data_IF_657932419715
#
_entry.id   IF_657932419715
#
_cell.length_a   1.000
_cell.length_b   1.000
_cell.length_c   1.000
_cell.angle_alpha   90.00
_cell.angle_beta   90.00
_cell.angle_gamma   90.00
#
_symmetry.space_group_name_H-M   'P 1'
#
loop_
_entity.id
_entity.type
_entity.pdbx_description
1 polymer ?
#
# COMPACT_ATOMS: atom_id res chain seq x y z
N UNK A 1 9.11 0.04 11.88
CA UNK A 1 7.24 -0.07 11.63
C UNK A 1 6.79 1.50 11.68
N UNK A 2 5.89 1.73 10.76
CA UNK A 2 5.36 3.36 10.72
C UNK A 2 4.78 3.39 12.06
N UNK A 3 4.54 4.39 13.10
CA UNK A 3 3.51 4.66 14.09
C UNK A 3 2.58 6.00 13.27
N UNK A 4 1.28 4.91 13.98
CA UNK A 4 0.07 6.28 13.22
C UNK A 4 -0.46 6.73 14.58
N UNK A 5 -1.28 7.63 14.73
CA UNK A 5 -1.53 8.21 15.75
C UNK A 5 -2.60 7.40 16.15
N UNK A 6 -4.02 6.93 14.89
CA UNK A 6 -4.33 6.22 15.30
C UNK A 6 -4.91 4.59 14.48
N UNK A 7 -4.36 3.46 14.85
CA UNK A 7 -4.09 2.55 14.39
C UNK A 7 -5.52 1.75 13.95
N UNK A 8 -6.64 2.23 14.78
CA UNK A 8 -7.92 1.51 14.26
C UNK A 8 -8.38 2.28 12.86
N UNK A 9 -8.30 3.19 12.85
CA UNK A 9 -8.35 3.77 11.51
C UNK A 9 -7.76 3.01 10.65
N UNK A 10 -6.64 2.67 10.42
CA UNK A 10 -5.47 2.06 9.60
C UNK A 10 -6.52 0.79 9.07
N UNK A 11 -6.56 0.18 10.23
CA UNK A 11 -6.86 -1.43 9.76
C UNK A 11 -8.21 -1.36 9.24
N UNK A 12 -9.43 -0.24 9.50
CA UNK A 12 -10.27 -0.29 9.47
C UNK A 12 -10.73 0.33 7.37
N UNK A 13 -9.32 0.86 7.29
CA UNK A 13 -9.48 1.13 5.60
C UNK A 13 -8.25 0.01 4.95
N UNK A 14 -7.60 -0.56 5.59
CA UNK A 14 -7.06 -2.13 4.99
C UNK A 14 -8.51 -2.76 4.65
N UNK A 15 -9.79 -3.00 5.59
CA UNK A 15 -10.46 -4.19 5.58
C UNK A 15 -11.67 -3.77 4.77
N UNK A 16 -12.01 -2.62 4.55
CA UNK A 16 -12.11 -1.76 3.36
C UNK A 16 -12.21 -2.14 2.08
N UNK A 17 -10.49 -1.82 2.13
CA UNK A 17 -9.86 -2.22 0.49
C UNK A 17 -10.12 -3.19 0.32
N UNK A 18 -9.78 -4.49 1.06
CA UNK A 18 -9.96 -6.10 1.09
C UNK A 18 -11.35 -6.44 0.53
N UNK A 19 -12.41 -5.65 1.11
CA UNK A 19 -13.78 -6.25 0.53
C UNK A 19 -13.98 -5.61 -0.50
N UNK A 20 -13.17 -4.27 -1.11
CA UNK A 20 -13.81 -3.89 -2.10
C UNK A 20 -13.07 -4.81 -3.25
N UNK A 21 -11.98 -5.12 -3.28
CA UNK A 21 -11.07 -5.88 -3.68
C UNK A 21 -12.11 -7.09 -4.26
N UNK A 22 -12.65 -8.15 -3.07
CA UNK A 22 -13.35 -9.02 -3.66
C UNK A 22 -14.49 -8.93 -4.26
N UNK A 23 -15.37 -7.91 -3.92
CA UNK A 23 -16.83 -7.53 -4.59
C UNK A 23 -16.08 -6.92 -6.40
N UNK A 24 -14.93 -6.45 -6.97
CA UNK A 24 -14.34 -6.54 -7.52
C UNK A 24 -13.65 -7.26 -8.34
N UNK A 25 -13.54 -8.87 -8.36
CA UNK A 25 -13.24 -10.01 -8.56
C UNK A 25 -11.99 -10.22 -8.68
N UNK A 26 -11.06 -9.45 -7.11
CA UNK A 26 -9.60 -10.05 -6.93
C UNK A 26 -9.72 -11.19 -6.44
N UNK A 27 -8.73 -12.03 -6.79
CA UNK A 27 -8.60 -13.41 -5.89
C UNK A 27 -6.98 -13.18 -5.30
N UNK A 28 -6.52 -14.08 -4.45
CA UNK A 28 -5.13 -14.31 -3.54
C UNK A 28 -5.19 -12.51 -2.75
N UNK A 29 -5.98 -12.53 -1.83
CA UNK A 29 -6.30 -11.49 -1.17
C UNK A 29 -5.16 -11.67 0.44
N UNK A 30 -4.35 -11.11 0.47
CA UNK A 30 -3.88 -11.30 1.52
C UNK A 30 -3.76 -9.58 2.19
N UNK A 31 -4.03 -9.37 3.47
CA UNK A 31 -3.86 -8.30 4.21
C UNK A 31 -3.13 -8.28 5.76
N UNK A 32 -2.43 -7.31 5.71
CA UNK A 32 -2.39 -6.78 7.18
C UNK A 32 -3.09 -7.05 8.43
N UNK A 33 -4.32 -7.46 8.55
CA UNK A 33 -5.19 -7.62 9.38
C UNK A 33 -5.40 -8.60 9.65
N UNK A 34 -6.37 -8.60 11.08
CA UNK A 34 -6.42 -10.18 11.55
C UNK A 34 -8.10 -10.83 10.48
N UNK A 35 -8.24 -12.36 10.28
CA UNK A 35 -8.89 -12.61 9.38
C UNK A 35 -8.66 -12.96 8.01
N UNK A 36 -6.68 -11.97 7.89
CA UNK A 36 -6.55 -12.74 6.12
C UNK A 36 -5.12 -13.17 6.41
N UNK A 37 -5.31 -13.64 5.34
CA UNK A 37 -3.21 -14.08 5.47
C UNK A 37 -2.51 -13.15 5.18
N UNK A 38 -1.14 -13.08 5.73
CA UNK A 38 -0.11 -11.59 5.50
C UNK A 38 0.46 -11.66 4.53
N UNK A 39 0.47 -10.82 4.03
CA UNK A 39 1.23 -10.70 2.62
C UNK A 39 2.59 -10.67 2.54
N UNK A 40 2.77 -11.51 1.45
CA UNK A 40 4.32 -11.84 1.35
C UNK A 40 5.65 -10.73 1.86
N UNK A 41 6.69 -10.43 2.37
CA UNK A 41 7.52 -9.68 2.55
C UNK A 41 8.07 -9.49 1.30
N UNK A 42 8.57 -7.61 0.68
CA UNK A 42 9.11 -7.25 0.00
C UNK A 42 10.40 -6.67 0.46
N UNK A 43 11.98 -7.30 -0.33
CA UNK A 43 13.03 -6.85 -0.27
C UNK A 43 13.93 -6.88 -0.82
N UNK A 44 14.84 -5.96 -0.89
CA UNK A 44 16.20 -6.52 -2.14
C UNK A 44 17.47 -6.73 -1.48
N UNK A 45 18.17 -7.38 -1.93
CA UNK A 45 19.28 -7.80 -1.57
C UNK A 45 20.26 -6.97 -1.17
N UNK A 46 20.23 -5.76 -1.22
CA UNK A 46 21.30 -4.42 -0.97
C UNK A 46 20.72 -4.40 0.72
N UNK A 47 22.27 -4.58 1.50
CA UNK A 47 22.28 -5.22 2.79
C UNK A 47 21.55 -3.89 3.65
N UNK A 48 21.54 -2.34 2.98
CA UNK A 48 20.82 -1.55 3.88
C UNK A 48 19.13 -1.43 3.84
N UNK A 49 18.48 -2.60 2.88
CA UNK A 49 17.18 -2.51 3.21
C UNK A 49 16.49 -3.50 4.09
N UNK A 50 15.54 -2.96 4.53
CA UNK A 50 14.93 -4.47 5.73
C UNK A 50 13.90 -4.82 4.83
N UNK A 51 13.07 -5.91 5.40
CA UNK A 51 11.96 -6.42 4.55
C UNK A 51 10.84 -5.36 4.89
N UNK A 52 10.17 -4.91 3.98
CA UNK A 52 8.51 -4.40 4.54
C UNK A 52 7.43 -5.37 3.53
N UNK A 53 6.49 -5.59 4.76
CA UNK A 53 5.24 -5.90 4.25
C UNK A 53 4.30 -5.20 3.48
N UNK A 54 3.53 -5.19 2.30
CA UNK A 54 2.55 -4.52 1.87
C UNK A 54 1.24 -4.88 2.42
N UNK A 55 0.78 -3.51 3.05
CA UNK A 55 -0.81 -3.75 3.89
C UNK A 55 -1.35 -4.43 3.00
N UNK A 56 -2.18 -4.57 1.62
CA UNK A 56 -2.52 -6.00 1.18
C UNK A 56 -1.82 -5.95 -0.38
N UNK A 57 -2.14 -7.16 -0.46
CA UNK A 57 -1.72 -7.43 -2.48
C UNK A 57 -2.87 -8.56 -2.47
N UNK A 58 -2.99 -8.73 -3.60
CA UNK A 58 -4.05 -8.97 -4.62
C UNK A 58 -3.62 -9.26 -5.69
N UNK A 59 -4.54 -9.96 -6.51
CA UNK A 59 -3.88 -11.02 -7.88
C UNK A 59 -5.61 -10.40 -8.82
N UNK A 60 -5.14 -10.21 -9.91
CA UNK A 60 -6.18 -10.37 -11.00
C UNK A 60 -5.99 -9.89 -12.70
N UNK A 61 -6.50 -11.01 -13.09
CA UNK A 61 -5.87 -11.07 -14.62
C UNK A 61 -4.40 -11.82 -14.62
N UNK A 62 -3.90 -12.66 -13.88
CA UNK A 62 -2.68 -12.88 -13.96
C UNK A 62 -1.55 -11.89 -13.28
N UNK A 63 -2.28 -10.26 -12.75
CA UNK A 63 -1.39 -8.94 -12.81
C UNK A 63 -1.65 -8.84 -11.23
N UNK A 64 -0.35 -9.01 -10.34
CA UNK A 64 0.09 -8.77 -9.41
C UNK A 64 -0.40 -7.35 -8.70
N UNK A 65 -0.79 -6.83 -7.70
CA UNK A 65 -1.45 -5.76 -7.28
C UNK A 65 -0.97 -5.43 -5.53
N UNK A 66 -0.14 -4.51 -5.21
CA UNK A 66 0.22 -4.02 -3.94
C UNK A 66 -0.28 -2.96 -3.63
N UNK A 67 -0.72 -2.91 -2.26
CA UNK A 67 -1.69 -1.56 -1.78
C UNK A 67 -1.06 -1.28 -0.29
N UNK A 68 -0.87 0.08 -0.25
CA UNK A 68 -0.08 0.67 0.94
C UNK A 68 -1.04 1.30 1.48
N UNK A 69 -1.55 1.50 2.50
CA UNK A 69 -2.56 2.33 3.06
C UNK A 69 -2.20 3.11 4.09
N UNK A 70 -2.37 4.65 4.00
CA UNK A 70 -1.80 5.61 4.59
C UNK A 70 -2.76 6.37 5.36
N UNK A 71 -2.95 6.67 6.77
CA UNK A 71 -3.76 7.64 7.04
C UNK A 71 -2.83 8.90 6.71
N UNK A 72 -3.68 10.54 7.67
CA UNK A 72 -3.25 11.25 7.01
C UNK A 72 -2.36 11.87 7.94
N UNK A 73 -1.76 11.26 9.09
CA UNK A 73 0.08 11.76 9.75
C UNK A 73 1.03 11.12 9.09
N UNK A 74 0.79 9.64 7.95
CA UNK A 74 1.80 8.90 7.98
C UNK A 74 2.34 9.33 6.62
N UNK A 75 1.44 10.00 5.65
CA UNK A 75 1.95 9.74 4.07
C UNK A 75 3.38 10.80 3.94
N UNK A 76 3.32 11.57 5.16
CA UNK A 76 5.15 12.28 4.65
C UNK A 76 5.99 11.36 5.51
N UNK A 77 6.16 10.70 6.89
CA UNK A 77 6.90 9.86 7.19
C UNK A 77 8.24 9.38 6.63
N UNK A 78 9.26 9.31 7.23
CA UNK A 78 10.29 8.58 6.66
C UNK A 78 10.25 7.32 5.92
N UNK A 79 9.49 6.82 6.72
CA UNK A 79 9.29 5.15 6.88
C UNK A 79 8.13 5.26 5.67
N UNK A 80 7.26 5.27 5.46
CA UNK A 80 6.68 5.81 4.23
C UNK A 80 7.29 5.99 3.07
N UNK A 81 8.23 6.99 2.94
CA UNK A 81 9.41 6.78 2.04
C UNK A 81 9.51 5.98 1.28
N UNK A 82 10.18 5.22 2.76
CA UNK A 82 10.94 4.16 1.84
C UNK A 82 10.10 2.85 1.48
N UNK A 83 9.10 2.64 1.87
CA UNK A 83 8.12 1.41 1.36
C UNK A 83 7.65 2.31 0.35
N UNK A 84 6.81 3.11 -0.34
CA UNK A 84 6.62 3.82 -1.01
C UNK A 84 7.28 3.37 -2.59
N UNK A 85 8.58 4.02 -2.04
CA UNK A 85 9.97 3.33 -3.09
C UNK A 85 10.17 2.29 -3.46
N UNK A 86 10.22 1.43 -1.99
CA UNK A 86 10.17 -0.08 -2.56
C UNK A 86 9.27 -0.63 -3.13
N UNK A 87 8.05 -0.69 -3.02
CA UNK A 87 7.00 -1.51 -3.32
C UNK A 87 6.71 -0.59 -5.00
N UNK A 88 6.57 0.63 -4.86
CA UNK A 88 7.19 0.56 -6.40
C UNK A 88 7.61 0.33 -7.39
N UNK A 89 9.18 -0.19 -7.19
CA UNK A 89 9.98 -0.39 -8.11
C UNK A 89 10.16 -1.84 -7.94
N UNK A 90 9.21 -2.60 -6.64
CA UNK A 90 8.90 -4.10 -7.28
C UNK A 90 8.33 -4.03 -8.25
N UNK A 91 7.19 -3.52 -7.70
CA UNK A 91 5.63 -3.70 -8.72
C UNK A 91 6.43 -3.74 -10.35
N UNK A 92 6.93 -2.64 -10.90
CA UNK A 92 7.87 -2.07 -12.14
C UNK A 92 8.65 -3.54 -12.26
N UNK A 93 8.96 -3.82 -11.27
CA UNK A 93 10.12 -5.41 -11.97
C UNK A 93 9.42 -6.21 -11.95
N UNK A 94 8.15 -6.45 -11.71
CA UNK A 94 7.34 -7.31 -11.72
C UNK A 94 6.29 -7.85 -12.51
N UNK A 95 6.40 -6.36 -13.53
CA UNK A 95 4.95 -5.67 -14.00
C UNK A 95 4.16 -5.75 -13.83
N UNK A 96 3.95 -5.11 -12.35
CA UNK A 96 2.65 -5.26 -11.03
C UNK A 96 1.81 -3.91 -11.57
N UNK A 97 1.06 -3.93 -10.32
CA UNK A 97 0.76 -2.52 -10.30
C UNK A 97 0.80 -2.16 -8.75
N UNK A 98 1.29 -0.68 -8.09
CA UNK A 98 1.36 -0.40 -6.98
C UNK A 98 0.34 0.80 -6.97
N UNK A 99 -0.38 0.63 -5.97
CA UNK A 99 -1.78 1.54 -5.46
C UNK A 99 -1.26 2.22 -4.07
N UNK A 100 -1.83 3.79 -4.17
CA UNK A 100 -1.54 4.07 -2.96
C UNK A 100 -3.79 4.50 -2.27
N UNK A 101 -3.72 3.79 -0.73
CA UNK A 101 -4.82 4.53 -0.60
C UNK A 101 -4.88 5.25 0.95
N UNK A 102 -5.17 6.40 0.04
CA UNK A 102 -5.81 7.24 1.77
C UNK A 102 -7.06 7.81 1.83
N UNK A 103 -6.99 8.50 2.82
CA UNK A 103 -8.53 9.00 3.25
C UNK A 103 -9.19 10.05 2.38
N UNK A 104 -10.38 10.29 2.00
CA UNK A 104 -10.82 10.82 0.87
C UNK A 104 -10.65 12.90 0.86
N UNK A 105 -10.00 13.05 2.02
CA UNK A 105 -9.31 14.70 2.00
C UNK A 105 -8.03 14.70 1.86
N UNK A 106 -7.45 13.53 1.52
CA UNK A 106 -5.77 13.31 1.64
C UNK A 106 -5.72 13.08 0.03
N UNK A 107 -6.09 13.64 -0.75
CA UNK A 107 -5.56 13.02 -2.37
C UNK A 107 -4.11 14.19 -2.65
N UNK A 108 -4.55 15.23 -2.21
CA UNK A 108 -3.53 15.95 -2.34
C UNK A 108 -2.04 16.04 -2.11
N UNK A 109 -2.35 15.80 -0.99
CA UNK A 109 -1.30 14.98 -0.18
C UNK A 109 -0.47 14.15 -0.80
N UNK A 110 -0.85 12.88 -1.20
CA UNK A 110 -0.60 11.79 -1.90
C UNK A 110 0.05 11.74 -3.16
N UNK A 111 -0.50 12.57 -3.81
CA UNK A 111 -0.23 13.11 -5.04
C UNK A 111 1.28 13.90 -5.16
N UNK A 112 1.41 15.02 -3.80
CA UNK A 112 2.76 15.90 -4.09
C UNK A 112 3.64 14.60 -3.41
N UNK A 113 3.22 13.73 -2.49
CA UNK A 113 4.32 12.65 -2.31
C UNK A 113 4.94 12.14 -3.69
N UNK A 114 3.68 11.09 -4.68
CA UNK A 114 4.29 10.74 -5.38
C UNK A 114 5.44 11.81 -6.60
N UNK A 115 5.12 12.85 -6.48
CA UNK A 115 5.94 13.77 -7.58
C UNK A 115 7.20 14.23 -6.69
N UNK A 116 7.10 14.16 -5.47
CA UNK A 116 8.39 14.44 -4.78
C UNK A 116 9.31 13.46 -4.86
N UNK A 117 8.74 11.76 -4.56
CA UNK A 117 9.58 11.20 -4.44
C UNK A 117 9.99 10.85 -6.00
N UNK A 118 9.49 10.79 -7.05
CA UNK A 118 9.94 10.91 -8.47
C UNK A 118 9.17 9.08 -8.51
N UNK A 119 8.46 8.23 -8.21
CA UNK A 119 7.93 7.20 -8.10
C UNK A 119 6.75 6.89 -9.17
N UNK A 120 6.72 5.94 -9.67
CA UNK A 120 5.49 5.35 -10.37
C UNK A 120 4.67 4.57 -9.38
N UNK A 121 3.34 4.88 -9.13
CA UNK A 121 2.20 4.91 -8.68
C UNK A 121 1.46 4.88 -9.56
N UNK A 122 0.12 3.63 -10.03
CA UNK A 122 -0.80 3.15 -10.72
C UNK A 122 -1.98 3.61 -10.13
N UNK A 123 -2.14 3.67 -9.74
CA UNK A 123 -3.23 4.08 -8.58
C UNK A 123 -3.73 5.19 -7.48
N UNK A 124 -4.15 6.26 -6.95
CA UNK A 124 -4.53 6.76 -5.81
C UNK A 124 -5.97 6.37 -5.45
N UNK A 125 -5.90 5.55 -4.33
CA UNK A 125 -7.53 5.63 -4.23
C UNK A 125 -8.17 6.59 -3.01
N UNK A 126 -9.37 6.95 -2.79
CA UNK A 126 -9.32 7.91 -1.49
C UNK A 126 -10.58 6.61 -1.10
N UNK A 127 -10.48 6.57 0.17
CA UNK A 127 -11.67 6.38 1.19
C UNK A 127 -12.15 6.69 1.89
N UNK A 128 -13.43 6.78 2.76
CA UNK A 128 -13.92 7.10 3.71
C UNK A 128 -13.27 6.34 4.93
N UNK A 129 -12.91 7.15 5.97
CA UNK A 129 -12.19 6.67 6.76
C UNK A 129 -12.96 6.50 8.25
#
# INVERSE_FOLDING_TARGET
MTKRIDQSQHERMIYAVAIRLDSEGFNEIKADVEGYELPDKIWWESAEHKPHIPDITASKDSTSYFFEVETSDTIFVPESVVQWKLFSAHAVHINGKFIVVVPEDCLNEAREQVTNLEIIVDDIWEIKA
#
